data_IF_946611760495
#
_entry.id   IF_946611760495
#
_cell.length_a   1.000
_cell.length_b   1.000
_cell.length_c   1.000
_cell.angle_alpha   90.00
_cell.angle_beta   90.00
_cell.angle_gamma   90.00
#
_symmetry.space_group_name_H-M   'P 1'
#
loop_
_entity.id
_entity.type
_entity.pdbx_description
1 polymer ?
#
# COMPACT_ATOMS: atom_id res chain seq x y z
N UNK A 1 -26.93 28.19 -46.97
CA UNK A 1 -26.59 27.28 -45.85
C UNK A 1 -27.47 26.21 -46.24
N UNK A 2 -26.57 24.86 -46.27
CA UNK A 2 -26.67 23.68 -46.22
C UNK A 2 -25.26 22.75 -45.93
N UNK A 3 -25.94 22.69 -44.18
CA UNK A 3 -25.24 21.50 -43.73
C UNK A 3 -25.50 20.04 -44.16
N UNK A 4 -24.43 19.65 -45.25
CA UNK A 4 -24.43 18.36 -45.40
C UNK A 4 -24.54 17.33 -44.16
N UNK A 5 -25.43 16.77 -43.82
CA UNK A 5 -25.59 15.72 -42.56
C UNK A 5 -25.56 14.57 -43.21
N UNK A 6 -23.77 14.23 -43.68
CA UNK A 6 -23.03 13.06 -44.01
C UNK A 6 -23.94 12.14 -43.00
N UNK A 7 -25.01 11.39 -42.62
CA UNK A 7 -24.98 10.31 -41.67
C UNK A 7 -24.66 9.29 -42.32
N UNK A 8 -23.12 8.78 -41.91
CA UNK A 8 -22.25 7.74 -41.53
C UNK A 8 -23.17 6.30 -41.53
N UNK A 9 -23.77 6.33 -42.17
CA UNK A 9 -24.48 4.56 -41.89
C UNK A 9 -24.25 3.91 -42.51
N UNK A 10 -23.01 3.22 -41.04
CA UNK A 10 -22.36 2.25 -41.04
C UNK A 10 -23.41 0.88 -41.06
N UNK A 11 -23.18 -0.24 -42.05
CA UNK A 11 -24.04 -1.04 -42.53
C UNK A 11 -24.31 -2.01 -41.58
N UNK A 12 -25.39 -2.97 -41.06
CA UNK A 12 -25.26 -3.55 -39.72
C UNK A 12 -24.27 -4.97 -39.76
N UNK A 13 -23.25 -5.23 -40.80
CA UNK A 13 -22.04 -5.89 -40.92
C UNK A 13 -20.90 -5.25 -40.02
N UNK A 14 -21.04 -3.91 -40.23
CA UNK A 14 -19.94 -3.04 -39.35
C UNK A 14 -20.14 -3.43 -38.24
N UNK A 15 -21.40 -3.05 -37.86
CA UNK A 15 -21.99 -2.77 -36.18
C UNK A 15 -21.66 -4.08 -35.65
N UNK A 16 -22.07 -5.39 -36.14
CA UNK A 16 -21.91 -6.40 -35.92
C UNK A 16 -20.45 -6.57 -35.71
N UNK A 17 -19.19 -6.37 -36.56
CA UNK A 17 -17.85 -6.61 -36.72
C UNK A 17 -17.46 -5.53 -35.81
N UNK A 18 -18.02 -4.74 -35.32
CA UNK A 18 -17.97 -3.96 -34.17
C UNK A 18 -17.79 -4.31 -32.73
N UNK A 19 -18.96 -4.66 -32.63
CA UNK A 19 -19.13 -5.74 -31.66
C UNK A 19 -18.86 -7.00 -31.49
N UNK A 20 -18.18 -7.30 -32.10
CA UNK A 20 -17.32 -8.73 -31.89
C UNK A 20 -15.95 -8.41 -31.62
N UNK A 21 -15.19 -7.20 -32.07
CA UNK A 21 -13.94 -6.81 -31.48
C UNK A 21 -14.02 -6.48 -30.13
N UNK A 22 -15.19 -5.50 -29.89
CA UNK A 22 -15.46 -5.24 -28.41
C UNK A 22 -15.77 -6.74 -27.08
N UNK A 23 -16.36 -7.53 -28.18
CA UNK A 23 -16.43 -8.61 -27.40
C UNK A 23 -15.37 -9.81 -27.05
N UNK A 24 -14.66 -9.19 -27.89
CA UNK A 24 -13.01 -10.65 -28.29
C UNK A 24 -12.37 -9.92 -26.76
N UNK A 25 -12.37 -8.55 -26.93
CA UNK A 25 -11.41 -7.52 -26.02
C UNK A 25 -11.90 -7.75 -24.11
N UNK A 26 -13.24 -7.59 -24.49
CA UNK A 26 -13.73 -8.09 -23.05
C UNK A 26 -13.36 -9.27 -22.48
N UNK A 27 -13.31 -9.67 -23.56
CA UNK A 27 -13.16 -11.55 -23.02
C UNK A 27 -11.64 -11.30 -21.98
N UNK A 28 -10.31 -11.30 -23.42
CA UNK A 28 -9.15 -11.06 -23.06
C UNK A 28 -9.18 -10.39 -22.28
N UNK A 29 -9.75 -9.17 -21.72
CA UNK A 29 -9.61 -8.29 -20.42
C UNK A 29 -9.84 -8.94 -19.01
N UNK A 30 -11.52 -9.36 -19.35
CA UNK A 30 -11.81 -10.70 -17.84
C UNK A 30 -10.39 -11.57 -18.09
N UNK A 31 -9.97 -12.17 -18.55
CA UNK A 31 -9.07 -13.17 -18.41
C UNK A 31 -7.77 -12.64 -17.27
N UNK A 32 -7.55 -11.55 -18.40
CA UNK A 32 -6.16 -10.54 -17.56
C UNK A 32 -6.71 -10.07 -15.79
N UNK A 33 -7.56 -10.23 -15.85
CA UNK A 33 -8.22 -9.32 -14.51
C UNK A 33 -8.27 -10.68 -13.62
N UNK A 34 -8.31 -11.42 -14.18
CA UNK A 34 -8.65 -12.67 -13.49
C UNK A 34 -7.39 -13.23 -12.71
N UNK A 35 -6.27 -13.23 -13.72
CA UNK A 35 -4.90 -13.69 -13.33
C UNK A 35 -4.09 -12.62 -12.77
N UNK A 36 -4.23 -11.84 -12.80
CA UNK A 36 -3.98 -10.29 -11.77
C UNK A 36 -4.50 -10.85 -10.50
N UNK A 37 -5.55 -11.14 -10.34
CA UNK A 37 -5.73 -11.28 -8.72
C UNK A 37 -5.54 -12.70 -8.59
N UNK A 38 -5.32 -14.05 -9.60
CA UNK A 38 -4.67 -14.45 -8.74
C UNK A 38 -3.06 -14.56 -8.63
N UNK A 39 -2.45 -13.47 -9.13
CA UNK A 39 -1.13 -13.19 -8.53
C UNK A 39 -1.17 -12.51 -7.25
N UNK A 40 -1.85 -11.50 -7.25
CA UNK A 40 -2.25 -10.73 -6.11
C UNK A 40 -2.27 -11.73 -4.72
N UNK A 41 -3.29 -12.43 -5.01
CA UNK A 41 -3.53 -13.65 -3.77
C UNK A 41 -2.32 -14.50 -3.50
N UNK A 42 -1.38 -14.93 -4.16
CA UNK A 42 -0.25 -15.61 -4.14
C UNK A 42 0.70 -14.78 -3.19
N UNK A 43 1.26 -13.20 -3.95
CA UNK A 43 1.68 -12.36 -3.50
C UNK A 43 1.06 -12.23 -2.07
N UNK A 44 -0.44 -12.00 -1.14
CA UNK A 44 -0.51 -11.79 0.17
C UNK A 44 -0.25 -13.10 0.89
N UNK A 45 -0.60 -14.58 0.02
CA UNK A 45 0.17 -15.77 0.74
C UNK A 45 1.62 -15.63 0.85
N UNK A 46 2.29 -15.28 0.28
CA UNK A 46 3.81 -15.54 0.35
C UNK A 46 3.88 -14.12 1.28
N UNK A 47 3.50 -13.18 1.60
CA UNK A 47 3.77 -12.21 2.51
C UNK A 47 3.49 -12.32 4.08
N UNK A 48 2.16 -13.15 3.61
CA UNK A 48 1.77 -14.02 5.34
C UNK A 48 2.85 -15.42 5.44
N UNK A 49 3.58 -15.83 4.67
CA UNK A 49 4.35 -16.43 5.12
C UNK A 49 5.75 -16.27 5.46
N UNK A 50 6.25 -15.64 4.65
CA UNK A 50 7.35 -14.08 5.03
C UNK A 50 7.07 -13.51 6.11
N UNK A 51 6.41 -12.89 6.67
CA UNK A 51 6.25 -12.39 8.18
C UNK A 51 6.67 -13.24 9.27
N UNK A 52 7.98 -13.74 9.30
CA UNK A 52 8.53 -14.69 10.23
C UNK A 52 8.13 -13.07 11.73
N UNK A 53 7.97 -14.06 12.84
CA UNK A 53 6.98 -13.54 13.90
C UNK A 53 7.68 -12.38 14.69
N UNK A 54 7.20 -11.23 14.19
CA UNK A 54 8.14 -10.29 14.40
C UNK A 54 8.65 -9.62 16.03
N UNK A 55 9.47 -10.25 16.50
CA UNK A 55 9.84 -9.92 18.07
C UNK A 55 9.80 -8.45 18.13
N UNK A 56 8.93 -8.05 19.57
CA UNK A 56 9.39 -6.65 19.86
C UNK A 56 10.84 -6.29 20.38
N UNK A 57 11.45 -5.46 20.42
CA UNK A 57 12.25 -4.86 20.62
C UNK A 57 12.70 -4.70 21.58
N UNK A 58 11.56 -3.88 23.02
CA UNK A 58 11.76 -3.63 24.63
C UNK A 58 11.32 -4.83 24.97
N UNK A 59 10.34 -5.93 24.46
CA UNK A 59 9.68 -6.78 25.66
C UNK A 59 10.22 -8.05 25.17
N UNK A 60 10.76 -8.61 23.98
CA UNK A 60 11.31 -9.74 23.62
C UNK A 60 10.23 -10.37 22.79
N UNK A 61 8.89 -10.13 23.21
CA UNK A 61 7.74 -11.35 22.68
C UNK A 61 7.20 -11.00 21.03
N UNK A 62 6.88 -11.75 20.86
CA UNK A 62 6.30 -11.73 19.17
C UNK A 62 5.14 -11.03 19.17
N UNK A 63 5.11 -10.07 18.21
CA UNK A 63 4.10 -9.54 17.66
C UNK A 63 2.91 -9.79 16.81
N UNK A 64 1.63 -9.91 17.23
CA UNK A 64 0.75 -10.74 16.90
C UNK A 64 0.14 -9.52 15.94
N UNK A 65 0.11 -10.01 14.42
CA UNK A 65 -0.14 -9.61 12.52
C UNK A 65 -1.15 -8.41 13.07
N UNK A 66 -0.51 -7.18 12.72
CA UNK A 66 -1.59 -5.94 12.68
C UNK A 66 -1.52 -5.18 13.59
N UNK A 67 -0.44 -5.63 14.56
CA UNK A 67 -0.31 -4.54 16.32
C UNK A 67 1.06 -3.89 16.07
N UNK A 68 1.88 -4.20 14.96
CA UNK A 68 3.15 -3.76 14.41
C UNK A 68 3.59 -2.49 14.80
N UNK A 69 4.40 -1.98 15.68
CA UNK A 69 4.85 -0.21 15.21
C UNK A 69 6.58 -0.90 14.95
N UNK A 70 6.71 -0.10 13.12
CA UNK A 70 8.35 -0.21 12.30
C UNK A 70 8.62 1.30 12.94
N UNK A 71 9.78 1.05 13.41
CA UNK A 71 10.58 2.04 13.56
C UNK A 71 11.47 2.62 12.34
N UNK A 72 11.60 3.19 11.93
CA UNK A 72 12.09 3.56 10.40
C UNK A 72 13.29 4.33 10.38
N UNK A 73 14.63 4.45 9.46
CA UNK A 73 15.33 5.17 9.70
C UNK A 73 14.85 6.60 8.52
N UNK A 74 15.58 7.76 8.64
CA UNK A 74 15.57 8.34 8.03
C UNK A 74 16.29 8.74 6.56
N UNK A 75 16.60 7.32 5.92
CA UNK A 75 16.82 6.27 4.82
C UNK A 75 14.97 5.55 4.46
N UNK A 76 14.65 5.48 5.41
CA UNK A 76 13.49 4.57 5.04
C UNK A 76 13.72 2.68 5.35
N UNK A 77 14.69 2.76 5.96
CA UNK A 77 15.16 1.50 6.56
C UNK A 77 14.58 1.21 7.86
N UNK A 78 13.66 -0.11 8.27
CA UNK A 78 13.64 -0.56 9.51
C UNK A 78 14.56 -0.75 10.47
N UNK A 79 14.37 -0.21 11.20
CA UNK A 79 15.46 -0.19 12.71
C UNK A 79 14.76 -1.20 13.65
N UNK A 80 13.83 -1.17 13.69
CA UNK A 80 13.27 -2.23 14.70
C UNK A 80 11.83 -1.91 15.08
N UNK A 81 10.80 -2.78 16.04
CA UNK A 81 9.56 -3.57 15.66
C UNK A 81 9.34 -3.52 17.26
N UNK A 82 7.94 -2.79 17.59
CA UNK A 82 7.56 -2.97 19.00
C UNK A 82 6.11 -3.12 18.53
N UNK A 83 5.55 -3.56 19.74
CA UNK A 83 3.96 -4.07 20.03
C UNK A 83 3.51 -2.32 20.21
N UNK A 84 2.50 -1.79 19.54
CA UNK A 84 1.36 -0.84 19.86
C UNK A 84 1.68 -0.47 21.37
N UNK A 85 1.67 -1.15 22.27
CA UNK A 85 1.85 -0.45 23.76
C UNK A 85 3.08 -0.27 24.57
N UNK A 86 4.12 -1.26 23.89
CA UNK A 86 5.47 -0.82 24.36
C UNK A 86 5.97 0.18 24.02
N UNK A 87 5.56 0.68 22.52
CA UNK A 87 5.65 1.76 21.39
C UNK A 87 5.29 3.19 22.40
N UNK A 88 3.76 3.16 22.61
CA UNK A 88 2.99 4.06 23.41
C UNK A 88 4.00 4.53 24.86
N UNK A 89 4.48 3.66 25.93
CA UNK A 89 4.79 3.09 26.72
C UNK A 89 6.43 4.12 26.61
N UNK A 90 7.31 3.91 25.47
CA UNK A 90 8.29 4.43 25.48
C UNK A 90 7.76 5.92 25.14
N UNK A 91 6.81 6.07 24.38
CA UNK A 91 6.33 7.46 23.59
C UNK A 91 6.19 8.55 24.95
N UNK A 92 5.92 7.73 26.04
CA UNK A 92 4.87 8.51 27.03
C UNK A 92 6.22 8.44 28.10
N UNK A 93 7.19 7.78 28.03
CA UNK A 93 8.46 7.93 29.21
C UNK A 93 9.43 8.99 28.61
N UNK A 94 9.17 9.24 27.45
CA UNK A 94 10.33 10.16 26.92
C UNK A 94 9.88 11.75 27.35
N UNK A 95 10.71 12.49 28.26
CA UNK A 95 10.18 13.93 27.80
C UNK A 95 10.71 14.75 26.50
N UNK A 96 9.72 14.42 25.61
CA UNK A 96 9.85 15.19 24.22
C UNK A 96 9.71 16.56 24.65
N UNK A 97 10.39 17.04 24.18
CA UNK A 97 10.46 19.10 23.80
C UNK A 97 10.31 19.52 22.85
N UNK A 98 9.27 20.22 22.52
CA UNK A 98 9.02 20.70 21.14
C UNK A 98 10.66 21.93 20.93
N UNK A 99 11.26 21.51 19.72
CA UNK A 99 12.43 22.35 19.67
C UNK A 99 12.22 22.85 18.31
N UNK A 100 11.33 24.22 18.33
CA UNK A 100 10.97 25.45 17.80
C UNK A 100 12.53 25.86 16.56
N UNK A 101 13.46 25.51 17.16
CA UNK A 101 14.74 25.93 15.98
C UNK A 101 14.66 25.30 14.28
N UNK A 102 13.37 24.29 14.54
CA UNK A 102 13.18 23.87 13.02
C UNK A 102 11.93 23.17 12.84
N UNK A 103 11.31 23.13 11.90
CA UNK A 103 10.22 22.94 11.76
C UNK A 103 9.68 20.93 11.62
N UNK A 104 9.14 20.70 12.44
CA UNK A 104 9.17 19.16 12.56
C UNK A 104 9.93 18.26 13.08
N UNK A 105 10.82 18.96 13.73
CA UNK A 105 11.80 17.64 14.61
C UNK A 105 11.24 17.43 16.21
N UNK A 106 10.88 16.52 16.66
CA UNK A 106 11.22 15.82 18.05
C UNK A 106 12.41 15.58 18.62
N UNK A 107 12.83 16.54 19.19
CA UNK A 107 14.23 16.22 19.78
C UNK A 107 14.11 15.37 20.85
N UNK A 108 14.25 14.37 21.55
CA UNK A 108 14.99 13.33 22.53
C UNK A 108 15.57 14.72 23.96
N UNK A 109 14.64 14.77 24.99
CA UNK A 109 15.58 15.40 25.97
C UNK A 109 16.97 14.99 25.95
N UNK A 110 17.87 15.30 25.92
CA UNK A 110 19.36 14.23 26.07
C UNK A 110 18.85 14.36 27.95
N UNK A 111 19.80 13.32 28.14
CA UNK A 111 20.30 13.61 29.31
C UNK A 111 21.59 13.58 29.02
N UNK A 112 22.20 15.00 29.29
CA UNK A 112 23.77 15.46 29.28
C UNK A 112 24.07 14.38 30.69
N UNK A 113 24.86 13.76 30.24
CA UNK A 113 26.25 13.56 30.99
C UNK A 113 27.21 13.77 30.71
#
# INVERSE_FOLDING_TARGET
MQMNDVRCRSSAGERKAKVEVALARLKSLKCQVSELRAQCEALKTLQSEKQEALACNECGKLISQGQEVTLKDSFGKVKSHYHKDCFKAIWLSQNWRFDYSSPGFLRMSGKDE
#
